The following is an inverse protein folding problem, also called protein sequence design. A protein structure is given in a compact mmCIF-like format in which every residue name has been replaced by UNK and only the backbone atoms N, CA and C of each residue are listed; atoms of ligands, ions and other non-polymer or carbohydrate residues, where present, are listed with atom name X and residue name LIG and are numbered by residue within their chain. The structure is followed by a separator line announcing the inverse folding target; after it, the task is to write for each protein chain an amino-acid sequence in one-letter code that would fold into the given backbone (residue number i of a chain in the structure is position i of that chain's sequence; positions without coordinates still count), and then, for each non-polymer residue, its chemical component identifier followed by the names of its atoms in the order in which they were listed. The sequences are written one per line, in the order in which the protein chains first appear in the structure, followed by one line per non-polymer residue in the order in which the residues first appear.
data_IF_189387030318
#
_entry.id   IF_189387030318
#
_cell.length_a   1.000
_cell.length_b   1.000
_cell.length_c   1.000
_cell.angle_alpha   90.00
_cell.angle_beta   90.00
_cell.angle_gamma   90.00
#
_symmetry.space_group_name_H-M   'P 1'
#
loop_
_entity.id
_entity.type
_entity.pdbx_description
1 polymer ?
#
# COMPACT_ATOMS: atom_id res chain seq x y z
N UNK A 1 2.79 -56.59 17.92
CA UNK A 1 2.87 -56.52 16.36
C UNK A 1 3.25 -54.95 16.69
N UNK A 2 5.07 -55.39 15.89
CA UNK A 2 5.73 -55.47 14.76
C UNK A 2 4.81 -55.50 13.74
N UNK A 3 5.33 -54.71 12.42
CA UNK A 3 7.09 -53.87 12.40
C UNK A 3 6.97 -53.28 11.11
N UNK A 4 8.01 -53.17 10.48
CA UNK A 4 8.70 -51.95 9.81
C UNK A 4 8.09 -50.27 9.16
N UNK A 5 9.02 -49.74 9.28
CA UNK A 5 10.64 -49.75 8.65
C UNK A 5 10.49 -50.54 7.12
N UNK A 6 11.20 -48.98 6.12
CA UNK A 6 12.41 -48.05 6.38
C UNK A 6 12.44 -48.28 4.85
N UNK A 7 13.36 -46.64 4.56
CA UNK A 7 14.51 -46.44 3.20
C UNK A 7 14.04 -46.80 2.04
N UNK A 8 14.90 -46.08 1.04
CA UNK A 8 16.09 -45.32 0.48
C UNK A 8 15.70 -44.79 -0.77
N UNK A 9 16.46 -43.51 -0.94
CA UNK A 9 16.73 -42.96 -2.26
C UNK A 9 17.40 -43.91 -3.64
N UNK A 10 17.11 -43.16 -4.79
CA UNK A 10 18.61 -43.47 -6.35
C UNK A 10 17.75 -43.01 -7.21
N UNK A 11 17.92 -42.04 -7.82
CA UNK A 11 19.15 -41.91 -8.94
C UNK A 11 18.89 -42.38 -9.92
N UNK A 12 18.57 -41.56 -10.90
CA UNK A 12 19.29 -41.60 -11.86
C UNK A 12 19.67 -42.24 -13.61
N UNK A 13 19.91 -41.96 -14.12
CA UNK A 13 20.83 -43.06 -15.72
C UNK A 13 19.74 -44.18 -16.27
N UNK A 14 20.06 -44.71 -17.72
CA UNK A 14 20.06 -44.13 -18.81
C UNK A 14 20.32 -45.25 -19.67
N UNK A 15 19.72 -45.21 -21.12
CA UNK A 15 19.95 -46.60 -21.86
C UNK A 15 20.01 -48.20 -21.92
N UNK A 16 19.42 -48.73 -22.89
CA UNK A 16 19.59 -49.08 -23.77
C UNK A 16 18.86 -49.93 -25.04
N UNK A 17 19.02 -48.96 -26.15
CA UNK A 17 18.75 -49.33 -27.66
C UNK A 17 17.71 -50.58 -27.76
N UNK A 18 17.58 -50.44 -29.15
CA UNK A 18 17.48 -51.31 -30.26
C UNK A 18 16.05 -52.72 -30.17
N UNK A 19 15.45 -52.50 -31.37
CA UNK A 19 15.07 -53.37 -32.29
C UNK A 19 14.07 -52.96 -33.24
N UNK A 20 14.05 -52.28 -34.55
CA UNK A 20 13.99 -53.25 -35.51
C UNK A 20 12.47 -53.77 -36.29
N UNK A 21 11.95 -52.69 -37.43
CA UNK A 21 12.36 -53.33 -38.95
C UNK A 21 11.55 -52.94 -39.87
N UNK A 22 12.26 -52.47 -40.89
CA UNK A 22 11.07 -53.61 -42.14
C UNK A 22 10.51 -51.81 -42.95
N UNK A 23 10.95 -51.50 -44.18
CA UNK A 23 10.88 -51.15 -45.54
C UNK A 23 9.18 -50.07 -45.99
N UNK A 24 9.11 -49.73 -47.10
CA UNK A 24 9.85 -49.72 -48.15
C UNK A 24 8.78 -48.54 -49.32
N UNK A 25 8.86 -48.18 -50.21
CA UNK A 25 10.18 -47.22 -50.60
C UNK A 25 9.55 -46.50 -52.27
N UNK A 26 10.28 -45.21 -52.89
CA UNK A 26 10.04 -44.71 -54.43
C UNK A 26 8.96 -44.48 -55.10
N UNK A 27 9.19 -43.75 -56.11
CA UNK A 27 10.11 -42.43 -56.27
C UNK A 27 9.22 -42.11 -57.38
N UNK A 28 9.58 -40.72 -58.14
CA UNK A 28 9.56 -39.69 -59.58
C UNK A 28 8.41 -39.48 -60.17
N UNK A 29 8.17 -38.62 -60.56
CA UNK A 29 7.72 -37.03 -61.11
C UNK A 29 6.94 -37.90 -62.99
N UNK A 30 6.59 -36.86 -63.98
CA UNK A 30 6.86 -35.39 -64.35
C UNK A 30 5.51 -34.07 -64.37
N UNK A 31 6.15 -33.12 -65.28
CA UNK A 31 5.58 -32.18 -65.88
C UNK A 31 5.39 -31.67 -67.24
N UNK A 32 4.68 -31.20 -68.13
CA UNK A 32 5.07 -30.51 -68.93
C UNK A 32 3.95 -29.05 -69.43
N UNK A 33 4.84 -28.25 -69.40
CA UNK A 33 4.70 -27.23 -70.39
C UNK A 33 3.27 -26.68 -71.20
N UNK A 34 2.92 -25.67 -72.14
CA UNK A 34 2.60 -24.35 -72.11
C UNK A 34 1.65 -23.71 -73.09
N UNK A 35 1.91 -22.57 -73.83
CA UNK A 35 0.82 -21.43 -73.84
C UNK A 35 0.10 -20.69 -75.24
N UNK A 36 -0.10 -19.47 -75.48
CA UNK A 36 -1.01 -18.79 -75.35
C UNK A 36 -1.84 -18.65 -76.95
N UNK A 37 -2.51 -17.29 -76.87
CA UNK A 37 -2.42 -16.18 -77.09
C UNK A 37 -3.82 -14.76 -76.90
N UNK A 38 -3.00 -13.69 -76.75
CA UNK A 38 -3.57 -12.21 -77.35
C UNK A 38 -4.72 -11.21 -76.85
N UNK A 39 -4.88 -10.62 -76.11
CA UNK A 39 -5.06 -9.14 -76.56
C UNK A 39 -6.70 -9.15 -76.60
N UNK A 40 -7.18 -8.15 -75.25
CA UNK A 40 -7.52 -6.48 -75.84
C UNK A 40 -7.68 -5.38 -74.92
N UNK A 41 -8.34 -4.50 -74.76
CA UNK A 41 -7.94 -3.13 -73.93
C UNK A 41 -8.99 -2.35 -73.49
N UNK A 42 -8.27 -1.76 -72.10
CA UNK A 42 -8.94 -0.16 -71.79
C UNK A 42 -10.28 -0.74 -71.13
N UNK A 43 -10.40 0.06 -69.68
CA UNK A 43 -10.17 1.51 -69.27
C UNK A 43 -10.00 1.36 -67.74
N UNK A 44 -9.07 1.84 -67.01
CA UNK A 44 -8.49 2.94 -66.46
C UNK A 44 -9.53 3.77 -65.30
N UNK A 45 -8.88 3.56 -64.23
CA UNK A 45 -8.78 4.96 -63.03
C UNK A 45 -7.92 4.48 -62.07
N UNK A 46 -7.86 5.34 -61.21
CA UNK A 46 -6.10 5.19 -60.65
C UNK A 46 -5.73 5.00 -59.36
N UNK A 47 -5.09 4.75 -58.99
CA UNK A 47 -4.21 3.76 -57.59
C UNK A 47 -3.03 5.13 -57.33
N UNK A 48 -2.74 5.55 -56.10
CA UNK A 48 -2.11 6.13 -55.36
C UNK A 48 -1.14 5.58 -54.57
N UNK A 49 -0.07 4.99 -55.67
CA UNK A 49 1.38 4.84 -54.62
C UNK A 49 1.46 4.74 -53.44
N UNK A 50 1.74 3.40 -53.12
CA UNK A 50 3.23 2.90 -52.22
C UNK A 50 3.39 3.59 -51.37
N UNK A 51 3.07 3.18 -50.12
CA UNK A 51 4.22 3.34 -49.14
C UNK A 51 4.43 1.89 -48.07
N UNK A 52 5.51 1.21 -48.45
CA UNK A 52 6.14 0.27 -48.21
C UNK A 52 6.83 0.79 -46.79
N UNK A 53 6.50 0.81 -45.49
CA UNK A 53 7.05 0.68 -44.25
C UNK A 53 6.42 0.18 -43.25
N UNK A 54 6.83 -1.20 -43.25
CA UNK A 54 6.09 -1.95 -42.15
C UNK A 54 7.28 -2.33 -41.59
N UNK A 55 8.02 -0.52 -40.97
CA UNK A 55 8.62 -0.83 -39.98
C UNK A 55 8.37 -0.82 -38.59
N UNK A 56 8.60 -1.94 -38.21
CA UNK A 56 8.90 -2.95 -36.37
C UNK A 56 8.76 -1.81 -35.95
N UNK A 57 7.63 -1.40 -34.84
CA UNK A 57 7.09 -0.80 -34.48
C UNK A 57 7.70 -1.07 -33.20
N UNK A 58 9.47 -0.80 -33.06
CA UNK A 58 10.23 -0.90 -31.89
C UNK A 58 9.68 -1.27 -30.11
N UNK A 59 9.49 -2.08 -29.70
CA UNK A 59 9.46 -1.71 -28.32
C UNK A 59 10.52 -1.48 -27.63
N UNK A 60 10.72 -0.16 -28.16
CA UNK A 60 11.54 1.13 -27.39
C UNK A 60 11.95 1.08 -25.97
N UNK A 61 12.29 0.34 -25.42
CA UNK A 61 12.91 0.28 -24.00
C UNK A 61 13.82 0.95 -23.87
N UNK A 62 13.64 2.42 -23.59
CA UNK A 62 14.18 3.80 -23.28
C UNK A 62 13.68 4.09 -22.43
N UNK A 63 14.21 4.19 -21.33
CA UNK A 63 14.07 4.29 -19.65
C UNK A 63 13.80 6.07 -19.22
N UNK A 64 13.07 6.19 -19.84
CA UNK A 64 12.32 7.62 -18.73
C UNK A 64 11.12 7.06 -18.03
N UNK A 65 10.99 7.66 -16.68
CA UNK A 65 10.22 7.75 -15.94
C UNK A 65 9.31 8.69 -16.57
N UNK A 66 8.23 8.85 -17.28
CA UNK A 66 7.05 9.51 -17.93
C UNK A 66 6.42 10.25 -16.18
N UNK A 67 6.58 10.74 -15.84
CA UNK A 67 6.34 11.24 -14.67
C UNK A 67 4.28 12.24 -15.14
N UNK A 68 3.83 11.34 -15.02
CA UNK A 68 2.22 12.09 -15.37
C UNK A 68 1.95 13.32 -14.59
N UNK A 69 1.76 14.24 -15.99
CA UNK A 69 1.26 15.84 -15.05
C UNK A 69 0.74 15.48 -14.29
N UNK A 70 0.65 16.61 -13.38
CA UNK A 70 0.22 16.28 -12.30
C UNK A 70 -1.11 16.72 -12.60
N UNK A 71 -2.34 15.78 -11.68
CA UNK A 71 -3.60 16.13 -11.81
C UNK A 71 -4.28 17.86 -12.07
N UNK A 72 -4.84 17.75 -13.17
CA UNK A 72 -5.50 18.98 -12.87
C UNK A 72 -6.36 19.59 -11.47
N UNK A 73 -6.26 20.47 -10.84
CA UNK A 73 -6.95 20.59 -9.73
C UNK A 73 -8.55 20.63 -9.83
N UNK A 74 -9.36 19.54 -8.96
CA UNK A 74 -10.26 19.42 -8.96
C UNK A 74 -10.91 17.75 -8.11
N UNK A 75 -11.98 17.19 -8.77
CA UNK A 75 -12.60 16.20 -7.89
C UNK A 75 -11.77 15.09 -7.59
N UNK A 76 -10.72 14.98 -8.32
CA UNK A 76 -9.21 13.82 -7.95
C UNK A 76 -9.05 14.03 -6.94
N UNK A 77 -8.21 15.40 -6.44
CA UNK A 77 -7.53 15.60 -5.68
C UNK A 77 -8.14 14.80 -4.00
N UNK A 78 -9.74 14.80 -3.83
CA UNK A 78 -10.22 14.24 -3.12
C UNK A 78 -10.56 13.28 -3.03
N UNK A 79 -10.05 12.18 -3.70
CA UNK A 79 -10.16 11.04 -3.78
C UNK A 79 -9.49 9.91 -2.50
N UNK A 80 -10.56 9.05 -2.18
CA UNK A 80 -10.13 8.57 -0.55
C UNK A 80 -10.20 9.07 0.88
N UNK A 81 -10.96 10.71 0.06
CA UNK A 81 -11.43 11.54 1.29
C UNK A 81 -12.63 10.68 1.90
N UNK A 82 -13.81 10.37 0.89
CA UNK A 82 -14.77 9.32 1.60
C UNK A 82 -14.42 8.16 2.43
N UNK A 83 -13.07 7.49 1.69
CA UNK A 83 -12.85 6.33 2.42
C UNK A 83 -11.90 6.82 3.73
N UNK A 84 -11.53 7.78 3.89
CA UNK A 84 -10.83 8.14 4.79
C UNK A 84 -12.03 8.46 6.22
N UNK A 85 -12.98 9.47 6.25
CA UNK A 85 -14.40 9.90 7.20
C UNK A 85 -14.74 8.37 7.22
N UNK A 86 -15.53 7.70 6.41
CA UNK A 86 -15.95 6.36 7.11
C UNK A 86 -15.14 5.37 8.10
N UNK A 87 -13.80 5.27 7.13
CA UNK A 87 -12.52 4.72 7.63
C UNK A 87 -12.07 4.70 9.22
N UNK A 88 -12.37 6.06 9.51
CA UNK A 88 -11.73 6.59 10.86
C UNK A 88 -13.04 6.07 11.50
N UNK A 89 -14.04 6.70 11.43
CA UNK A 89 -15.57 6.41 12.27
C UNK A 89 -14.96 4.77 12.30
N UNK A 90 -15.33 3.46 11.51
CA UNK A 90 -15.41 2.49 11.82
C UNK A 90 -13.87 2.11 12.20
N UNK A 91 -13.22 3.11 12.55
CA UNK A 91 -11.92 2.90 13.32
C UNK A 91 -11.95 2.75 14.77
N UNK A 92 -12.94 4.25 15.27
CA UNK A 92 -13.00 4.23 16.23
C UNK A 92 -13.98 3.50 16.83
N UNK A 93 -15.06 3.17 16.31
CA UNK A 93 -15.97 2.16 16.52
C UNK A 93 -15.76 1.08 17.11
N UNK A 94 -14.87 0.26 16.25
CA UNK A 94 -13.94 -1.21 16.52
C UNK A 94 -13.17 -0.87 17.69
N UNK A 95 -12.31 0.53 17.56
CA UNK A 95 -11.37 0.67 18.29
C UNK A 95 -11.99 0.89 20.11
N UNK A 96 -12.87 1.16 20.62
CA UNK A 96 -14.10 1.12 21.79
C UNK A 96 -14.42 0.19 22.25
N UNK A 97 -15.44 -0.40 21.07
CA UNK A 97 -15.98 -1.92 21.26
C UNK A 97 -14.76 -2.81 21.98
N UNK A 98 -13.48 -3.40 21.13
CA UNK A 98 -12.82 -3.73 21.35
C UNK A 98 -11.73 -3.50 22.13
N UNK A 99 -11.64 -2.35 23.06
CA UNK A 99 -11.39 -1.89 24.12
C UNK A 99 -11.94 -2.38 25.62
N UNK A 100 -13.55 -1.69 25.31
CA UNK A 100 -14.35 -2.32 26.55
C UNK A 100 -14.48 -3.99 26.58
N UNK A 101 -14.74 -4.79 25.73
CA UNK A 101 -14.35 -6.11 25.71
C UNK A 101 -13.24 -6.82 26.34
N UNK A 102 -12.14 -6.07 25.52
CA UNK A 102 -10.63 -6.71 26.10
C UNK A 102 -10.51 -6.01 27.33
N UNK A 103 -10.79 -5.15 28.46
CA UNK A 103 -11.06 -4.63 29.49
C UNK A 103 -11.64 -5.18 30.47
N UNK A 104 -12.80 -5.61 30.61
CA UNK A 104 -13.74 -6.42 30.82
C UNK A 104 -13.42 -8.02 30.98
N UNK A 105 -12.67 -8.47 30.03
CA UNK A 105 -11.88 -9.51 30.26
C UNK A 105 -10.89 -9.46 31.16
N UNK A 106 -10.68 -8.59 31.94
CA UNK A 106 -9.23 -8.07 32.51
C UNK A 106 -9.23 -7.57 33.48
N UNK A 107 -10.46 -7.24 34.13
CA UNK A 107 -10.80 -6.72 35.48
C UNK A 107 -10.41 -8.02 36.04
N UNK A 108 -10.11 -7.37 37.61
CA UNK A 108 -9.73 -8.03 38.87
C UNK A 108 -10.93 -7.85 39.77
N UNK A 109 -11.23 -8.70 40.23
CA UNK A 109 -12.43 -9.46 41.23
C UNK A 109 -12.61 -7.97 42.05
N UNK A 110 -12.00 -7.47 42.21
CA UNK A 110 -12.24 -5.82 43.02
C UNK A 110 -12.07 -5.03 41.99
N UNK A 111 -12.92 -4.87 40.97
CA UNK A 111 -13.54 -3.88 40.11
C UNK A 111 -12.35 -3.16 39.61
N UNK A 112 -10.45 -3.26 39.70
CA UNK A 112 -10.02 -2.88 39.07
C UNK A 112 -9.19 -3.01 38.13
N UNK A 113 -8.60 -2.22 37.26
CA UNK A 113 -7.79 -2.50 36.22
C UNK A 113 -6.04 -1.94 37.00
N UNK A 114 -5.31 -2.57 36.55
CA UNK A 114 -3.86 -2.51 36.73
C UNK A 114 -3.37 -1.65 36.04
N UNK A 115 -2.75 -0.86 35.68
CA UNK A 115 -1.84 -0.39 34.72
C UNK A 115 -1.39 -1.60 33.09
N UNK A 116 -0.68 -2.28 33.78
CA UNK A 116 -0.11 -4.00 33.01
C UNK A 116 -1.53 -4.03 31.89
N UNK A 117 -2.43 -4.36 32.65
CA UNK A 117 -3.61 -5.14 32.27
C UNK A 117 -3.89 -3.66 31.27
N UNK A 118 -4.27 -3.13 31.54
CA UNK A 118 -4.73 -1.60 30.69
C UNK A 118 -3.48 -1.61 29.24
N UNK A 119 -2.70 -1.58 29.25
CA UNK A 119 -1.52 -2.08 28.24
C UNK A 119 -2.30 -2.64 27.66
N UNK A 120 -2.22 -4.27 27.93
CA UNK A 120 -2.78 -5.61 27.23
C UNK A 120 -3.91 -4.71 26.79
N UNK A 121 -5.23 -4.20 27.31
CA UNK A 121 -6.46 -4.26 26.84
C UNK A 121 -6.21 -3.64 25.57
N UNK A 122 -5.47 -2.12 25.96
CA UNK A 122 -4.92 -1.11 24.68
C UNK A 122 -4.52 -2.16 23.46
N UNK A 123 -3.53 -2.92 24.05
CA UNK A 123 -2.74 -3.76 22.58
C UNK A 123 -3.51 -4.91 21.56
N UNK A 124 -4.48 -5.36 23.09
CA UNK A 124 -5.58 -6.23 21.91
C UNK A 124 -6.72 -5.38 21.16
N UNK A 125 -7.05 -4.52 21.64
CA UNK A 125 -8.09 -3.74 20.96
C UNK A 125 -7.34 -3.39 19.47
N UNK A 126 -6.07 -2.66 20.00
CA UNK A 126 -5.28 -2.08 18.53
C UNK A 126 -5.11 -3.41 17.66
N UNK A 127 -4.38 -4.29 18.05
CA UNK A 127 -4.82 -5.89 16.54
C UNK A 127 -6.12 -6.00 16.21
N UNK A 128 -7.24 -5.92 17.09
CA UNK A 128 -8.43 -6.30 16.17
C UNK A 128 -8.83 -4.83 15.50
N UNK A 129 -8.90 -3.62 15.90
CA UNK A 129 -8.88 -2.75 15.04
C UNK A 129 -7.96 -2.51 14.24
N UNK A 130 -7.06 -2.89 13.91
CA UNK A 130 -6.06 -2.85 12.74
C UNK A 130 -6.47 -3.82 11.93
N UNK A 131 -7.19 -5.37 12.18
CA UNK A 131 -7.41 -6.42 11.65
C UNK A 131 -8.54 -5.96 10.90
N UNK A 132 -10.17 -5.87 11.63
CA UNK A 132 -10.91 -5.35 10.95
C UNK A 132 -11.35 -4.33 10.78
N UNK A 133 -11.30 -3.32 10.76
CA UNK A 133 -11.10 -1.51 10.37
C UNK A 133 -9.94 -0.94 9.85
N UNK A 134 -8.56 -0.92 10.22
CA UNK A 134 -7.85 0.02 9.17
C UNK A 134 -7.03 -0.62 8.11
N UNK A 135 -6.78 -2.13 7.99
CA UNK A 135 -6.09 -3.08 6.98
C UNK A 135 -7.07 -2.81 5.81
N UNK A 136 -8.32 -3.32 6.02
CA UNK A 136 -9.52 -3.34 4.22
C UNK A 136 -9.58 -1.79 4.35
N UNK A 137 -9.72 -0.78 5.11
CA UNK A 137 -10.09 0.94 4.40
C UNK A 137 -8.60 1.29 3.87
N UNK A 138 -7.34 1.04 4.21
CA UNK A 138 -6.58 1.61 3.89
C UNK A 138 -6.13 0.73 2.67
N UNK A 139 -6.29 -0.05 2.63
CA UNK A 139 -6.33 -1.09 1.18
C UNK A 139 -7.14 -0.44 0.08
N UNK A 140 -8.13 -0.18 0.28
CA UNK A 140 -9.48 0.13 -0.25
C UNK A 140 -9.03 1.80 -0.77
N UNK A 141 -8.62 2.72 0.68
CA UNK A 141 -8.44 3.81 -0.19
C UNK A 141 -6.83 3.72 -0.62
N UNK A 142 -5.90 3.57 -0.69
CA UNK A 142 -5.07 3.16 -1.99
C UNK A 142 -4.95 2.75 -3.15
N UNK A 143 -5.84 1.56 -3.07
CA UNK A 143 -6.47 1.30 -4.34
C UNK A 143 -7.50 2.37 -5.40
N UNK A 144 -8.19 3.00 -4.66
CA UNK A 144 -8.83 3.78 -4.85
C UNK A 144 -8.09 5.14 -5.18
N UNK A 145 -6.97 5.55 -4.42
CA UNK A 145 -5.78 6.52 -5.27
C UNK A 145 -5.02 5.74 -6.68
N UNK A 146 -4.74 4.57 -6.31
CA UNK A 146 -4.06 4.25 -7.68
C UNK A 146 -4.62 3.93 -9.12
N UNK A 147 -6.31 3.80 -8.65
CA UNK A 147 -6.77 4.09 -9.91
C UNK A 147 -7.32 5.02 -10.10
N UNK A 148 -7.33 6.23 -9.67
CA UNK A 148 -7.37 7.22 -10.07
C UNK A 148 -6.39 8.00 -10.60
N UNK A 149 -4.96 7.50 -10.21
CA UNK A 149 -3.46 7.39 -11.51
C UNK A 149 -4.17 6.91 -12.97
N UNK A 150 -4.56 5.67 -12.90
CA UNK A 150 -5.01 5.22 -14.26
C UNK A 150 -5.59 6.06 -15.46
N UNK A 151 -5.00 6.14 -16.73
CA UNK A 151 -5.72 6.94 -18.02
C UNK A 151 -7.37 6.48 -17.83
N UNK A 152 -7.92 5.24 -17.48
CA UNK A 152 -9.30 5.39 -17.44
C UNK A 152 -9.57 4.56 -15.68
N UNK A 153 -10.25 5.58 -15.19
CA UNK A 153 -10.19 5.27 -13.54
C UNK A 153 -11.88 4.73 -13.85
N UNK A 154 -11.97 3.74 -12.87
CA UNK A 154 -12.97 2.86 -12.62
C UNK A 154 -13.92 3.20 -11.34
N UNK A 155 -12.90 3.80 -10.43
CA UNK A 155 -13.47 3.63 -9.00
C UNK A 155 -13.99 4.79 -8.83
N UNK A 156 -15.40 5.27 -8.41
CA UNK A 156 -15.84 6.65 -7.99
C UNK A 156 -15.59 6.50 -6.40
N UNK A 157 -15.28 5.85 -5.46
CA UNK A 157 -15.69 6.12 -4.03
C UNK A 157 -15.37 4.66 -3.33
N UNK A 158 -15.84 4.63 -1.79
CA UNK A 158 -16.02 3.69 -1.03
C UNK A 158 -16.38 2.38 -1.34
N UNK A 159 -17.79 3.03 -1.68
CA UNK A 159 -19.04 1.95 -1.54
C UNK A 159 -18.81 1.25 -3.15
N UNK A 160 -18.47 1.80 -3.99
CA UNK A 160 -18.24 1.07 -5.20
C UNK A 160 -16.99 0.50 -5.73
N UNK A 161 -15.63 0.79 -4.57
CA UNK A 161 -14.63 0.15 -4.73
C UNK A 161 -14.52 -0.99 -3.90
N UNK A 162 -15.22 -1.06 -2.66
CA UNK A 162 -15.45 -2.70 -2.06
C UNK A 162 -16.16 -3.90 -3.35
N UNK A 163 -17.42 -3.74 -3.64
CA UNK A 163 -17.65 -5.01 -4.69
C UNK A 163 -17.26 -5.28 -5.58
N UNK A 164 -16.14 -3.93 -6.16
CA UNK A 164 -15.18 -4.28 -7.42
C UNK A 164 -13.86 -4.97 -7.00
N UNK A 165 -13.08 -4.71 -5.59
CA UNK A 165 -12.38 -5.46 -5.16
C UNK A 165 -12.49 -6.97 -4.68
N UNK A 166 -13.34 -6.71 -4.36
CA UNK A 166 -13.98 -8.08 -3.86
C UNK A 166 -14.27 -9.30 -5.55
N UNK A 167 -14.62 -8.71 -5.96
CA UNK A 167 -15.07 -9.12 -7.24
C UNK A 167 -13.42 -9.98 -8.12
N UNK A 168 -12.86 -8.87 -7.77
CA UNK A 168 -11.17 -8.60 -8.83
C UNK A 168 -10.04 -9.49 -7.82
N UNK A 169 -10.18 -9.77 -6.54
CA UNK A 169 -9.20 -9.53 -5.87
C UNK A 169 -9.36 -10.77 -5.04
N UNK A 170 -10.39 -10.88 -4.45
CA UNK A 170 -11.31 -11.63 -3.29
C UNK A 170 -10.50 -11.08 -1.59
N UNK A 171 -11.23 -11.63 -0.67
CA UNK A 171 -10.94 -11.34 0.25
C UNK A 171 -9.75 -10.95 1.01
N UNK A 172 -8.64 -11.70 0.03
CA UNK A 172 -7.40 -11.43 0.17
C UNK A 172 -6.76 -10.31 -0.72
N UNK A 173 -7.32 -9.45 -1.18
CA UNK A 173 -6.94 -8.03 -1.87
C UNK A 173 -7.25 -6.71 -0.54
N UNK A 174 -7.90 -7.21 0.40
CA UNK A 174 -8.40 -6.24 1.65
C UNK A 174 -7.31 -6.09 2.70
N UNK A 175 -6.46 -7.24 2.61
CA UNK A 175 -5.38 -7.82 3.25
C UNK A 175 -3.91 -7.51 3.06
N UNK A 176 -3.90 -7.00 1.45
CA UNK A 176 -2.92 -6.77 0.58
C UNK A 176 -2.21 -5.61 1.47
N UNK A 177 -0.88 -5.70 1.75
CA UNK A 177 0.00 -4.82 2.63
C UNK A 177 -0.23 -4.57 4.22
N UNK A 178 -0.92 -5.86 4.20
CA UNK A 178 -1.35 -5.89 6.14
C UNK A 178 0.50 -5.82 7.07
N UNK A 179 1.02 -7.01 6.58
CA UNK A 179 2.43 -6.81 7.44
C UNK A 179 2.89 -5.65 7.47
N UNK A 180 3.40 -4.59 6.48
CA UNK A 180 4.35 -3.60 6.50
C UNK A 180 2.98 -2.50 7.01
N UNK A 181 1.62 -2.63 6.79
CA UNK A 181 0.70 -1.62 7.30
C UNK A 181 1.17 -1.52 9.10
N UNK A 182 1.07 -2.79 9.52
CA UNK A 182 1.26 -3.03 10.98
C UNK A 182 2.39 -3.19 11.17
N UNK A 183 3.42 -2.94 10.61
CA UNK A 183 4.77 -2.85 11.58
C UNK A 183 5.54 -1.20 11.00
N UNK A 184 4.40 -0.50 10.24
CA UNK A 184 4.46 0.81 9.95
C UNK A 184 3.79 1.42 11.48
N UNK A 185 2.86 1.08 11.81
CA UNK A 185 1.84 1.25 13.02
C UNK A 185 2.19 1.09 14.40
N UNK A 186 3.12 -0.02 14.53
CA UNK A 186 4.31 -0.42 15.61
C UNK A 186 5.17 0.37 16.05
N UNK A 187 6.08 0.58 14.97
CA UNK A 187 7.34 1.53 14.05
C UNK A 187 6.91 2.61 14.74
N UNK A 188 5.92 3.51 14.05
CA UNK A 188 5.20 4.88 14.47
C UNK A 188 4.63 4.95 15.86
N UNK A 189 4.44 4.35 16.52
CA UNK A 189 4.27 4.24 18.11
C UNK A 189 5.84 4.36 19.07
N UNK A 190 6.20 2.77 18.25
CA UNK A 190 7.25 2.24 19.18
C UNK A 190 8.38 4.21 19.17
N UNK A 191 8.96 4.34 17.90
CA UNK A 191 10.06 5.39 18.11
C UNK A 191 9.31 7.02 18.45
N UNK A 192 8.15 6.86 18.39
CA UNK A 192 7.31 8.26 18.79
C UNK A 192 7.60 8.18 20.37
N UNK A 193 7.11 7.55 21.37
CA UNK A 193 7.61 7.07 22.45
C UNK A 193 8.47 7.50 22.92
N UNK A 194 9.75 6.37 22.22
CA UNK A 194 11.52 6.43 22.69
C UNK A 194 11.78 7.97 22.61
N UNK A 195 11.65 8.76 21.65
CA UNK A 195 12.04 9.91 20.63
C UNK A 195 11.35 11.07 21.86
N UNK A 196 10.54 11.06 22.22
CA UNK A 196 9.71 11.92 23.17
C UNK A 196 9.97 11.63 24.64
N UNK A 197 10.49 10.52 25.06
CA UNK A 197 10.56 10.32 26.33
C UNK A 197 11.95 10.67 26.37
N UNK A 198 13.32 10.11 25.29
CA UNK A 198 14.34 10.90 25.67
C UNK A 198 15.06 11.87 25.42
N UNK A 199 13.87 12.97 24.27
CA UNK A 199 14.59 14.57 24.67
C UNK A 199 13.80 14.72 25.76
N UNK A 200 12.18 14.36 25.96
CA UNK A 200 11.71 14.90 27.63
C UNK A 200 12.76 15.04 28.56
N UNK A 201 13.57 13.77 28.81
CA UNK A 201 14.38 13.30 30.02
C UNK A 201 15.40 14.18 29.86
N UNK A 202 16.32 14.56 28.91
CA UNK A 202 17.56 15.28 28.66
C UNK A 202 16.96 16.86 29.07
N UNK A 203 15.63 17.10 28.85
CA UNK A 203 15.18 18.76 28.53
C UNK A 203 14.75 18.43 30.23
N UNK A 204 14.25 17.90 30.85
CA UNK A 204 14.06 17.56 32.41
C UNK A 204 15.46 17.68 33.37
N UNK A 205 16.39 16.85 32.31
CA UNK A 205 17.83 16.83 33.38
C UNK A 205 18.35 18.13 32.93
N UNK A 206 18.36 19.60 32.52
CA UNK A 206 19.08 20.69 32.58
C UNK A 206 17.69 21.51 33.53
N UNK A 207 16.66 21.18 33.98
CA UNK A 207 15.46 21.87 34.52
C UNK A 207 15.38 21.56 35.63
N UNK A 208 15.01 22.52 37.24
CA UNK A 208 15.08 22.46 38.36
C UNK A 208 14.22 21.23 38.57
N UNK A 209 14.01 20.12 39.71
CA UNK A 209 13.67 18.90 40.18
C UNK A 209 12.64 19.46 40.42
N UNK A 210 11.32 18.90 40.00
CA UNK A 210 9.70 18.82 40.18
C UNK A 210 9.18 20.29 38.94
N UNK A 211 10.12 21.25 38.35
CA UNK A 211 9.20 22.17 37.82
C UNK A 211 8.96 21.56 35.92
N UNK A 212 7.63 21.42 35.62
CA UNK A 212 7.21 20.65 34.23
C UNK A 212 8.02 21.98 33.01
N UNK A 213 8.52 21.13 32.16
CA UNK A 213 8.32 21.66 30.72
C UNK A 213 7.34 23.02 30.24
N UNK A 214 7.87 24.10 29.89
CA UNK A 214 6.89 25.17 29.72
C UNK A 214 6.26 24.65 28.31
N UNK A 215 5.15 25.53 27.91
CA UNK A 215 4.26 24.75 26.47
C UNK A 215 4.71 24.71 25.26
N UNK A 216 5.69 25.58 25.00
CA UNK A 216 7.30 25.63 24.08
C UNK A 216 7.76 24.81 23.94
N UNK A 217 8.61 24.19 25.34
CA UNK A 217 9.73 23.24 25.09
C UNK A 217 8.79 22.07 25.34
N UNK A 218 7.65 21.53 25.71
CA UNK A 218 6.58 20.59 25.59
C UNK A 218 6.50 20.44 24.17
N UNK A 219 6.50 21.34 23.30
CA UNK A 219 5.67 21.54 21.93
C UNK A 219 7.02 21.09 20.96
N UNK A 220 8.31 21.68 20.92
CA UNK A 220 9.48 21.72 20.53
C UNK A 220 10.07 19.89 20.58
N UNK A 221 9.60 19.61 21.77
CA UNK A 221 10.40 18.49 21.93
C UNK A 221 9.33 16.83 21.04
N UNK A 222 7.88 17.56 21.32
CA UNK A 222 6.58 17.01 20.29
C UNK A 222 7.18 16.95 18.98
N UNK A 223 7.44 18.01 18.81
CA UNK A 223 8.26 18.48 17.25
C UNK A 223 8.93 17.21 16.41
N UNK A 224 10.47 17.61 17.67
CA UNK A 224 11.51 17.22 17.25
C UNK A 224 11.36 15.11 17.23
N UNK A 225 10.87 14.94 17.88
CA UNK A 225 10.04 13.77 18.58
C UNK A 225 9.30 13.26 16.88
N UNK A 226 8.10 13.82 16.46
CA UNK A 226 7.75 13.92 15.41
C UNK A 226 8.53 13.91 14.37
N UNK A 227 9.56 14.67 14.07
CA UNK A 227 10.83 14.66 12.93
C UNK A 227 11.12 13.06 12.54
N UNK A 228 11.87 12.44 14.05
CA UNK A 228 12.80 11.20 14.10
C UNK A 228 11.70 10.07 13.66
N UNK A 229 10.20 10.35 14.36
CA UNK A 229 9.64 9.04 13.85
C UNK A 229 9.18 9.17 12.15
N UNK A 230 8.87 10.90 11.73
CA UNK A 230 8.61 10.48 10.36
C UNK A 230 9.55 9.67 9.57
N UNK A 231 11.14 10.35 9.54
CA UNK A 231 12.41 9.57 9.19
C UNK A 231 12.18 8.43 9.11
N UNK A 232 12.50 7.67 10.70
CA UNK A 232 12.25 6.30 10.83
C UNK A 232 11.39 5.42 10.25
N UNK A 233 10.20 5.91 10.22
CA UNK A 233 8.83 4.96 9.68
C UNK A 233 8.70 5.03 8.52
N UNK A 234 9.31 6.11 7.81
CA UNK A 234 9.12 6.48 5.99
C UNK A 234 9.40 5.04 5.14
N UNK A 235 10.66 4.53 5.23
CA UNK A 235 11.06 3.20 4.80
C UNK A 235 9.61 2.40 4.51
N UNK A 236 9.28 2.03 5.80
CA UNK A 236 7.51 1.31 5.96
C UNK A 236 6.91 1.56 5.83
N UNK A 237 6.49 3.37 5.07
CA UNK A 237 5.29 3.93 4.47
C UNK A 237 5.54 3.66 2.61
N UNK A 238 6.60 3.90 2.45
CA UNK A 238 7.20 3.39 1.14
C UNK A 238 6.97 1.89 0.86
N UNK A 239 7.83 0.85 1.57
CA UNK A 239 7.25 -0.28 1.08
C UNK A 239 5.79 -0.46 1.04
N UNK A 240 4.98 0.22 1.97
CA UNK A 240 3.84 -0.49 2.32
C UNK A 240 2.97 0.40 1.29
N UNK A 241 2.97 1.71 0.90
CA UNK A 241 2.46 2.11 -0.57
C UNK A 241 2.70 1.28 -1.96
N UNK A 242 3.69 1.06 -1.70
CA UNK A 242 3.75 0.21 -2.93
C UNK A 242 3.48 -1.21 -2.65
N UNK A 243 2.96 -1.72 -2.08
CA UNK A 243 2.91 -3.09 -1.36
C UNK A 243 0.79 -3.02 -1.78
N UNK A 244 0.26 -1.76 -1.40
CA UNK A 244 -0.87 -1.52 -2.02
C UNK A 244 -1.14 -0.71 -2.92
N UNK A 245 -0.34 -0.86 -4.03
CA UNK A 245 -0.53 -0.55 -5.75
C UNK A 245 -1.74 -1.56 -6.18
N UNK A 246 -2.49 -1.44 -7.40
CA UNK A 246 -3.23 -2.39 -7.75
C UNK A 246 -1.99 -3.59 -8.65
N UNK A 247 -0.99 -3.07 -9.04
CA UNK A 247 -0.06 -4.32 -9.70
C UNK A 247 0.41 -4.92 -8.66
N UNK A 248 0.91 -4.61 -7.16
CA UNK A 248 2.38 -5.31 -6.41
C UNK A 248 1.98 -6.85 -6.10
N UNK A 249 0.94 -7.10 -6.23
CA UNK A 249 0.75 -9.06 -6.11
C UNK A 249 1.51 -9.44 -7.50
N UNK A 250 1.48 -8.91 -9.11
CA UNK A 250 2.29 -9.27 -9.65
C UNK A 250 3.74 -8.91 -9.94
N UNK A 251 4.20 -7.32 -9.76
CA UNK A 251 5.23 -6.40 -9.85
C UNK A 251 6.14 -7.25 -8.42
N UNK A 252 5.92 -7.51 -7.13
CA UNK A 252 6.15 -7.85 -6.15
C UNK A 252 5.85 -8.67 -5.81
N UNK A 253 4.41 -9.62 -5.42
CA UNK A 253 4.63 -10.58 -4.70
C UNK A 253 3.95 -10.23 -3.22
N UNK A 254 5.43 -10.20 -2.54
CA UNK A 254 5.55 -10.05 -0.39
C UNK A 254 6.34 -9.06 -0.32
N UNK A 255 6.09 -8.22 0.46
CA UNK A 255 6.56 -7.41 1.25
C UNK A 255 8.11 -7.54 1.39
N UNK A 256 8.50 -8.56 1.42
CA UNK A 256 10.19 -8.85 1.40
C UNK A 256 10.96 -8.53 0.06
N UNK A 257 10.32 -9.45 -0.60
CA UNK A 257 11.07 -9.18 -2.14
C UNK A 257 10.29 -7.76 -2.99
N UNK A 258 9.11 -7.13 -2.62
CA UNK A 258 8.90 -5.56 -2.73
C UNK A 258 10.85 -4.47 -2.18
N UNK A 259 10.90 -4.97 -0.49
CA UNK A 259 11.96 -4.34 -0.19
C UNK A 259 13.37 -4.69 -1.26
N UNK A 260 13.81 -5.34 -0.92
CA UNK A 260 14.91 -5.84 -2.37
C UNK A 260 14.80 -5.53 -3.71
N UNK A 261 13.75 -5.37 -4.12
CA UNK A 261 14.02 -4.85 -5.30
C UNK A 261 13.65 -3.23 -5.55
N UNK A 262 12.88 -2.65 -4.54
CA UNK A 262 13.28 -1.26 -4.45
C UNK A 262 15.02 -0.98 -3.93
N UNK A 263 15.56 -1.58 -3.12
CA UNK A 263 17.12 -1.45 -2.97
C UNK A 263 17.96 -1.67 -3.81
N UNK A 264 17.37 -3.06 -4.90
CA UNK A 264 18.65 -3.14 -6.23
C UNK A 264 18.20 -2.69 -6.85
N UNK A 265 16.97 -2.25 -7.77
CA UNK A 265 16.84 -1.54 -8.49
C UNK A 265 16.40 -0.09 -8.70
N UNK A 266 15.66 0.32 -7.51
CA UNK A 266 15.52 2.28 -7.16
C UNK A 266 16.73 2.60 -6.65
N UNK A 267 17.45 1.74 -5.87
CA UNK A 267 18.47 2.70 -4.85
C UNK A 267 17.35 3.03 -3.01
N UNK A 268 18.62 2.99 -2.47
CA UNK A 268 18.20 3.50 -0.90
C UNK A 268 17.56 4.52 -0.45
N UNK A 269 17.97 5.62 -1.50
CA UNK A 269 17.29 7.03 -1.09
C UNK A 269 15.87 6.97 -1.48
N UNK A 270 15.91 6.21 -2.40
CA UNK A 270 13.72 6.17 -2.98
C UNK A 270 12.99 5.76 -1.75
N UNK A 271 13.64 5.08 -0.52
CA UNK A 271 12.72 5.31 0.56
C UNK A 271 12.32 6.51 1.12
N UNK A 272 13.13 7.23 1.27
CA UNK A 272 13.09 8.69 1.59
C UNK A 272 12.41 9.70 0.75
N UNK A 273 12.14 9.05 -0.62
CA UNK A 273 11.66 10.21 -1.78
C UNK A 273 10.32 11.03 -1.15
N UNK A 274 9.46 10.29 0.00
CA UNK A 274 7.96 10.83 0.26
C UNK A 274 8.06 11.48 1.72
N UNK A 275 9.20 11.41 2.27
CA UNK A 275 9.34 12.59 3.25
C UNK A 275 9.14 13.60 3.52
N UNK A 276 9.57 14.59 2.71
CA UNK A 276 9.32 15.80 2.67
C UNK A 276 7.71 16.46 2.39
N UNK A 277 6.77 15.85 1.41
CA UNK A 277 5.50 15.64 1.44
C UNK A 277 4.54 15.17 2.17
N UNK A 278 5.63 13.93 2.96
CA UNK A 278 4.73 13.76 4.31
C UNK A 278 4.94 14.97 5.38
N UNK A 279 5.89 15.23 5.19
CA UNK A 279 6.40 16.77 6.56
C UNK A 279 5.42 17.41 6.39
N UNK A 280 5.53 18.08 5.20
CA UNK A 280 4.71 19.50 4.62
C UNK A 280 3.08 19.08 5.17
N UNK A 281 2.37 17.87 4.88
CA UNK A 281 1.34 17.41 4.91
C UNK A 281 0.91 17.25 6.70
N UNK A 282 1.99 16.75 7.72
CA UNK A 282 1.65 16.85 9.03
C UNK A 282 1.58 18.47 9.48
N UNK A 283 2.61 19.34 8.92
CA UNK A 283 2.82 20.42 9.39
C UNK A 283 1.18 21.51 9.11
N UNK A 284 0.60 21.11 8.23
CA UNK A 284 -0.74 21.73 7.61
C UNK A 284 -1.90 21.10 7.93
N UNK A 285 -2.05 20.06 8.32
CA UNK A 285 -2.83 19.26 8.87
C UNK A 285 -3.29 19.96 10.44
N UNK A 286 -1.77 19.57 10.74
CA UNK A 286 -1.61 19.99 12.62
C UNK A 286 -1.95 21.45 12.73
N UNK A 287 -1.73 22.87 12.06
CA UNK A 287 -2.20 23.99 12.22
C UNK A 287 -3.53 24.41 11.90
N UNK A 288 -3.85 23.49 10.98
CA UNK A 288 -5.36 23.53 9.99
C UNK A 288 -6.51 22.50 11.56
N UNK A 289 -5.77 21.87 12.32
CA UNK A 289 -6.56 21.27 13.59
C UNK A 289 -6.67 22.15 14.75
N UNK A 290 -5.73 22.49 15.34
CA UNK A 290 -4.98 23.55 16.10
C UNK A 290 -6.16 24.30 15.85
N UNK A 291 -6.05 25.81 14.63
CA UNK A 291 -6.95 26.72 14.41
C UNK A 291 -8.30 25.99 14.85
N UNK A 292 -8.89 25.23 13.58
CA UNK A 292 -10.42 24.59 14.05
C UNK A 292 -10.55 24.42 15.82
N UNK A 293 -9.83 23.71 16.42
CA UNK A 293 -10.19 23.44 17.47
C UNK A 293 -10.39 25.02 18.27
N UNK A 294 -9.41 25.99 18.42
CA UNK A 294 -9.44 27.37 18.86
C UNK A 294 -10.95 27.77 18.64
N UNK A 295 -10.79 27.92 16.88
CA UNK A 295 -12.12 28.58 16.73
C UNK A 295 -13.51 28.04 17.23
N UNK A 296 -13.47 26.60 17.44
CA UNK A 296 -14.61 25.70 17.95
C UNK A 296 -14.72 25.86 19.30
N UNK A 297 -13.59 26.39 20.16
CA UNK A 297 -13.74 26.65 21.61
C UNK A 297 -14.55 28.13 21.61
N UNK A 298 -14.05 29.24 20.89
CA UNK A 298 -14.36 30.32 21.24
C UNK A 298 -16.02 30.68 20.91
N UNK A 299 -16.35 29.43 19.85
CA UNK A 299 -17.48 29.09 19.43
C UNK A 299 -18.38 28.82 20.60
N UNK A 300 -18.17 27.38 21.71
CA UNK A 300 -18.31 27.00 22.56
C UNK A 300 -18.84 27.80 23.92
N UNK A 301 -17.94 28.77 23.75
CA UNK A 301 -17.52 29.65 24.85
C UNK A 301 -18.54 31.10 24.86
N UNK A 302 -19.01 31.17 23.28
CA UNK A 302 -20.21 32.43 23.14
C UNK A 302 -21.47 31.34 23.24
N UNK A 303 -21.50 30.26 23.50
CA UNK A 303 -23.21 29.59 23.12
C UNK A 303 -23.36 28.95 24.27
N UNK A 304 -22.41 29.00 25.61
CA UNK A 304 -22.24 28.52 27.17
C UNK A 304 -21.54 28.85 27.83
N UNK A 305 -21.32 30.20 27.95
CA UNK A 305 -20.30 31.13 28.78
C UNK A 305 -20.50 31.03 30.58
N UNK A 306 -21.24 30.21 30.91
CA UNK A 306 -21.49 29.35 32.43
C UNK A 306 -21.28 28.28 32.69
N UNK A 307 -20.74 27.24 31.30
CA UNK A 307 -20.33 26.10 31.42
C UNK A 307 -21.88 25.20 32.01
N UNK A 308 -22.97 25.53 31.89
CA UNK A 308 -24.06 25.04 32.74
C UNK A 308 -24.66 23.67 32.10
N UNK A 309 -24.25 23.42 31.07
CA UNK A 309 -24.83 22.17 29.73
C UNK A 309 -24.23 21.54 29.56
N UNK A 310 -22.36 21.90 29.58
CA UNK A 310 -21.74 20.82 28.75
C UNK A 310 -19.86 21.52 29.44
#
# INVERSE_FOLDING_TARGET
MSGRYERINGQDEEDFDARNNNNNNNLSHPIPHSPPPSFHSRSSSPQPTRQVDATLAEVDTDNTDLKLPWPPFGKQWYAGCTTLIIGNAAKAGIRFVAFDQYKALLVDENGNLSGPRTVIAGFGAGVTESLLAVTPTESIKTTLIDDRKSAKPRMRGFLHAVPIIARERGLRGFFQGFVPTTARQAANSATRFTAYNFFKQMAESYTAPGEKLGAVGTFAIGGLAGLITVYVTQPLDTIKTRMQSIEAKKTYGNSFKCATTIFKQEGVLTFWSGALPRLARLVVSGGLVFTAYEQIQVWFNKIDPDEKYI
#
